data_IF_806370896277
#
_entry.id   IF_806370896277
#
_cell.length_a   1.000
_cell.length_b   1.000
_cell.length_c   1.000
_cell.angle_alpha   90.00
_cell.angle_beta   90.00
_cell.angle_gamma   90.00
#
_symmetry.space_group_name_H-M   'P 1'
#
loop_
_entity.id
_entity.type
_entity.pdbx_description
1 polymer ?
#
# COMPACT_ATOMS: atom_id res chain seq x y z
N UNK A 1 5.34 4.50 1.32
CA UNK A 1 5.39 3.20 0.19
C UNK A 1 4.59 2.66 0.05
N UNK A 2 3.89 2.27 -1.31
CA UNK A 2 3.00 2.02 -1.58
C UNK A 2 3.06 0.46 -2.12
N UNK A 3 2.49 -0.88 -1.37
CA UNK A 3 2.84 -2.10 -1.72
C UNK A 3 2.09 -3.15 -2.16
N UNK A 4 2.00 -3.39 -3.52
CA UNK A 4 1.17 -4.49 -4.07
C UNK A 4 0.92 -5.82 -3.30
N UNK A 5 -0.22 -6.34 -3.14
CA UNK A 5 -0.52 -7.44 -2.58
C UNK A 5 -1.96 -7.81 -1.81
N UNK A 6 -2.48 -8.52 -1.27
CA UNK A 6 -3.59 -8.85 -0.16
C UNK A 6 -2.77 -8.36 0.75
N UNK A 7 -4.02 -7.89 1.86
CA UNK A 7 -3.74 -8.09 3.18
C UNK A 7 -2.60 -8.83 3.84
N UNK A 8 -3.14 -10.14 3.72
CA UNK A 8 -2.35 -11.01 4.01
C UNK A 8 -1.01 -11.09 3.78
N UNK A 9 -0.68 -11.04 2.03
CA UNK A 9 0.74 -10.67 1.74
C UNK A 9 1.30 -9.93 2.20
N UNK A 10 0.95 -9.02 2.63
CA UNK A 10 1.07 -7.27 2.92
C UNK A 10 1.54 -8.02 4.26
N UNK A 11 1.05 -8.51 5.31
CA UNK A 11 1.35 -8.84 6.56
C UNK A 11 3.05 -10.25 6.37
N UNK A 12 2.70 -10.49 5.51
CA UNK A 12 3.82 -12.25 5.73
C UNK A 12 5.10 -10.67 5.11
N UNK A 13 4.83 -9.56 4.07
CA UNK A 13 6.11 -9.27 3.61
C UNK A 13 6.44 -8.25 4.87
N UNK A 14 5.63 -7.87 5.41
CA UNK A 14 6.13 -7.26 7.20
C UNK A 14 7.22 -8.35 7.74
N UNK A 15 6.87 -9.43 7.98
CA UNK A 15 7.05 -9.96 8.87
C UNK A 15 8.51 -10.63 8.65
N UNK A 16 8.49 -10.78 7.15
CA UNK A 16 10.17 -11.12 6.47
C UNK A 16 11.11 -10.39 6.59
N UNK A 17 10.32 -9.03 6.43
CA UNK A 17 11.00 -7.91 6.73
C UNK A 17 11.82 -7.33 8.13
N UNK A 18 11.08 -7.60 8.55
CA UNK A 18 11.39 -7.42 10.32
C UNK A 18 12.70 -8.99 10.47
N UNK A 19 11.99 -10.13 10.31
CA UNK A 19 12.99 -11.27 10.56
C UNK A 19 14.49 -10.63 9.95
N UNK A 20 14.32 -10.19 8.45
CA UNK A 20 15.62 -9.42 8.27
C UNK A 20 16.15 -8.66 8.50
N UNK A 21 16.20 -7.77 9.99
CA UNK A 21 16.40 -7.06 10.52
C UNK A 21 16.07 -5.40 10.38
N UNK A 22 15.01 -5.34 9.98
CA UNK A 22 14.45 -4.45 9.68
C UNK A 22 13.58 -3.63 10.78
N UNK A 23 14.16 -2.05 11.39
CA UNK A 23 13.25 -2.31 12.77
C UNK A 23 11.35 -1.67 12.03
N UNK A 24 10.78 -1.77 13.19
CA UNK A 24 9.29 -1.49 13.35
C UNK A 24 8.89 -0.28 11.69
N UNK A 25 9.95 0.77 12.93
CA UNK A 25 9.29 1.99 12.60
C UNK A 25 9.72 2.43 10.86
N UNK A 26 10.49 1.60 10.43
CA UNK A 26 10.88 1.66 8.20
C UNK A 26 9.66 0.73 7.99
N UNK A 27 9.30 -0.22 8.62
CA UNK A 27 8.23 -1.05 8.01
C UNK A 27 6.78 -0.56 8.30
N UNK A 28 6.46 0.57 9.45
CA UNK A 28 5.36 0.99 9.45
C UNK A 28 5.19 2.28 8.16
N UNK A 29 6.03 2.27 7.64
CA UNK A 29 6.44 3.25 6.31
C UNK A 29 5.58 3.02 4.68
N UNK A 30 5.24 1.06 5.19
CA UNK A 30 5.05 0.83 4.31
C UNK A 30 3.50 0.68 4.04
N UNK A 31 2.25 0.81 3.37
CA UNK A 31 1.31 0.61 2.78
C UNK A 31 0.69 -0.07 2.23
N UNK A 32 -0.12 -1.12 2.52
CA UNK A 32 -0.69 -2.42 1.37
C UNK A 32 -1.55 -2.83 1.99
N UNK A 33 -2.89 -3.20 1.02
CA UNK A 33 -2.61 -2.91 -0.85
C UNK A 33 -2.47 -1.41 -0.92
N UNK A 34 -1.68 -1.55 -1.99
CA UNK A 34 -1.64 0.18 -2.31
C UNK A 34 -2.75 0.23 -3.51
N UNK A 35 -3.54 1.02 -3.63
CA UNK A 35 -4.56 1.32 -4.20
C UNK A 35 -5.99 1.61 -3.55
N UNK A 36 -7.06 2.55 -3.70
CA UNK A 36 -8.11 3.11 -3.53
C UNK A 36 -9.19 1.42 -3.92
N UNK A 37 -9.77 1.21 -2.81
CA UNK A 37 -10.88 0.34 -2.70
C UNK A 37 -11.86 0.43 -3.82
N UNK A 38 -11.69 0.41 -5.21
CA UNK A 38 -12.67 0.31 -5.79
C UNK A 38 -13.41 -1.19 -6.62
N UNK A 39 -13.24 -2.08 -6.36
CA UNK A 39 -13.33 -3.25 -6.11
C UNK A 39 -12.73 -3.63 -7.80
N UNK A 40 -11.52 -3.43 -8.20
CA UNK A 40 -10.09 -3.53 -9.21
C UNK A 40 -10.11 -4.77 -8.88
N UNK A 41 -10.48 -5.23 -10.73
CA UNK A 41 -10.27 -6.81 -10.80
C UNK A 41 -9.23 -7.27 -11.86
N UNK A 42 -9.10 -6.10 -12.82
CA UNK A 42 -8.03 -6.09 -13.85
C UNK A 42 -7.18 -4.65 -13.61
N UNK A 43 -5.69 -5.92 -14.74
CA UNK A 43 -4.59 -4.73 -14.34
C UNK A 43 -5.14 -2.67 -15.05
N UNK A 44 -5.76 -2.73 -15.46
CA UNK A 44 -6.12 -1.74 -15.45
C UNK A 44 -6.95 -0.45 -14.38
N UNK A 45 -7.72 -1.19 -13.87
CA UNK A 45 -8.37 -0.93 -12.85
C UNK A 45 -7.80 -1.28 -11.81
N UNK A 46 -6.63 -1.81 -11.56
CA UNK A 46 -5.67 -1.32 -10.42
C UNK A 46 -4.79 -0.81 -11.06
N UNK A 47 -4.56 -0.24 -11.78
CA UNK A 47 -3.51 1.27 -12.45
C UNK A 47 -4.22 2.39 -11.74
N UNK A 48 -5.57 1.95 -12.69
CA UNK A 48 -7.10 3.67 -12.01
C UNK A 48 -6.80 3.71 -10.35
N UNK A 49 -6.93 2.22 -9.64
CA UNK A 49 -6.63 2.72 -8.24
C UNK A 49 -5.71 3.33 -7.83
N UNK A 50 -4.52 2.63 -8.20
CA UNK A 50 -3.27 3.45 -7.64
C UNK A 50 -3.01 4.62 -7.94
N UNK A 51 -3.62 5.00 -9.34
CA UNK A 51 -3.29 6.59 -9.36
C UNK A 51 -3.78 7.45 -8.54
N UNK A 52 -5.16 7.12 -8.43
CA UNK A 52 -6.59 7.28 -7.68
C UNK A 52 -5.40 7.97 -6.25
N UNK A 53 -5.51 6.70 -5.24
CA UNK A 53 -4.75 6.41 -4.44
C UNK A 53 -3.47 8.06 -4.07
N UNK A 54 -2.57 7.61 -5.30
CA UNK A 54 -1.91 8.95 -5.40
C UNK A 54 -1.65 10.33 -5.57
N UNK A 55 -2.97 10.09 -6.04
CA UNK A 55 -3.66 11.94 -6.24
C UNK A 55 -4.06 12.58 -5.51
N UNK A 56 -4.62 11.52 -4.34
CA UNK A 56 -5.39 11.73 -3.22
C UNK A 56 -4.11 12.12 -2.25
N UNK A 57 -3.07 11.06 -1.93
CA UNK A 57 -2.04 11.51 -1.12
C UNK A 57 -1.46 13.05 -1.61
N UNK A 58 -1.29 13.45 -3.38
CA UNK A 58 -0.87 14.52 -3.32
C UNK A 58 -1.30 15.85 -3.23
N UNK A 59 -3.29 15.62 -3.03
CA UNK A 59 -3.84 16.99 -2.37
C UNK A 59 -4.36 17.11 -1.50
N UNK A 60 -4.75 16.12 -0.92
CA UNK A 60 -5.06 16.34 0.40
C UNK A 60 -4.20 15.65 1.96
N UNK A 61 -3.10 15.25 1.29
CA UNK A 61 -2.44 14.64 2.44
C UNK A 61 -2.52 13.03 2.19
N UNK A 62 -1.28 12.62 2.65
CA UNK A 62 -1.13 11.23 3.12
C UNK A 62 -1.64 10.47 3.87
N UNK A 63 -2.47 11.05 5.09
CA UNK A 63 -2.85 10.38 6.44
C UNK A 63 -5.07 10.49 5.40
N UNK A 64 -5.08 11.03 4.48
CA UNK A 64 -6.41 10.73 3.87
C UNK A 64 -6.83 9.70 2.83
N UNK A 65 -5.63 9.09 2.75
CA UNK A 65 -5.48 7.31 2.43
C UNK A 65 -5.29 6.52 2.82
N UNK A 66 -5.56 6.57 4.19
CA UNK A 66 -6.19 5.39 5.35
C UNK A 66 -7.43 4.65 5.29
#
# INVERSE_FOLDING_TARGET
>A
IGCLGSKKTHAARIGRLQKAGLEPSRTDRIHGPVGLDIGAKTPAEIAISIMAEMTLALRQGAEATR
#
